data_IF_883607549994
#
_entry.id   IF_883607549994
#
_cell.length_a   1.000
_cell.length_b   1.000
_cell.length_c   1.000
_cell.angle_alpha   90.00
_cell.angle_beta   90.00
_cell.angle_gamma   90.00
#
_symmetry.space_group_name_H-M   'P 1'
#
loop_
_entity.id
_entity.type
_entity.pdbx_description
1 polymer ?
#
# COMPACT_ATOMS: atom_id res chain seq x y z
N UNK A 1 15.92 -8.18 -6.38
CA UNK A 1 15.20 -6.90 -5.38
C UNK A 1 16.12 -6.64 -4.31
N UNK A 2 16.68 -5.54 -3.24
CA UNK A 2 16.78 -5.42 -2.45
C UNK A 2 16.35 -4.93 -1.27
N UNK A 3 16.21 -5.22 -0.18
CA UNK A 3 15.56 -4.48 0.97
C UNK A 3 16.49 -4.82 1.94
N UNK A 4 17.17 -3.63 2.88
CA UNK A 4 17.58 -4.26 3.94
C UNK A 4 16.58 -4.10 5.07
N UNK A 5 16.22 -4.66 5.54
CA UNK A 5 15.29 -4.84 6.52
C UNK A 5 16.23 -5.97 7.50
N UNK A 6 16.60 -5.54 8.78
CA UNK A 6 17.35 -6.49 9.55
C UNK A 6 16.24 -7.25 10.45
N UNK A 7 16.20 -8.84 9.66
CA UNK A 7 15.42 -9.40 10.47
C UNK A 7 16.08 -9.87 11.37
N UNK A 8 15.42 -10.09 13.18
CA UNK A 8 16.06 -11.14 13.82
C UNK A 8 15.41 -12.20 13.18
N UNK A 9 16.54 -13.17 13.23
CA UNK A 9 16.71 -14.59 13.19
C UNK A 9 15.79 -15.07 14.10
N UNK A 10 14.38 -15.39 14.07
CA UNK A 10 14.18 -16.46 14.90
C UNK A 10 14.17 -17.42 14.80
N UNK A 11 15.07 -18.69 15.71
CA UNK A 11 15.84 -19.71 15.43
C UNK A 11 14.17 -21.12 16.09
N UNK A 12 14.10 -21.72 15.17
CA UNK A 12 13.41 -23.00 15.86
C UNK A 12 11.68 -23.09 15.45
N UNK A 13 11.52 -24.17 14.36
CA UNK A 13 10.65 -24.28 13.90
C UNK A 13 9.81 -25.28 15.18
N UNK A 14 8.69 -25.14 16.13
CA UNK A 14 8.48 -25.79 17.07
C UNK A 14 7.56 -26.70 16.32
N UNK A 15 7.38 -28.31 16.77
CA UNK A 15 6.19 -28.56 16.12
C UNK A 15 4.86 -28.68 16.92
N UNK A 16 3.71 -28.99 16.07
CA UNK A 16 2.41 -28.58 16.58
C UNK A 16 2.08 -29.49 17.72
N UNK A 17 1.66 -28.82 18.85
CA UNK A 17 1.25 -29.34 19.69
C UNK A 17 -0.65 -29.87 19.95
N UNK A 18 -0.92 -31.15 20.21
CA UNK A 18 -2.51 -31.38 19.92
C UNK A 18 -3.27 -30.49 21.24
N UNK A 19 -3.68 -29.76 20.92
CA UNK A 19 -4.86 -29.33 22.12
C UNK A 19 -5.87 -29.38 22.31
N UNK A 20 -6.56 -29.64 23.20
CA UNK A 20 -8.09 -30.34 23.04
C UNK A 20 -9.11 -29.40 23.61
N UNK A 21 -9.66 -29.21 22.97
CA UNK A 21 -10.75 -27.52 23.26
C UNK A 21 -11.97 -27.57 24.12
N UNK A 22 -11.40 -26.79 25.23
CA UNK A 22 -12.73 -26.73 26.35
C UNK A 22 -13.41 -24.95 25.69
N UNK A 23 -14.73 -25.38 25.87
CA UNK A 23 -15.34 -23.61 25.63
C UNK A 23 -15.25 -22.93 26.97
N UNK A 24 -14.61 -21.82 26.47
CA UNK A 24 -14.67 -20.63 27.81
C UNK A 24 -16.02 -19.58 27.32
N UNK A 25 -16.68 -19.35 28.55
CA UNK A 25 -17.64 -18.79 28.51
C UNK A 25 -17.87 -17.02 28.25
N UNK A 26 -18.87 -16.48 27.72
CA UNK A 26 -18.66 -14.99 26.91
C UNK A 26 -18.34 -14.00 28.00
N UNK A 27 -17.51 -13.03 27.75
CA UNK A 27 -18.01 -11.38 28.78
C UNK A 27 -18.20 -10.85 27.27
N UNK A 28 -18.81 -9.07 27.88
CA UNK A 28 -19.27 -8.25 27.59
C UNK A 28 -18.60 -7.76 26.51
N UNK A 29 -19.53 -7.64 25.56
CA UNK A 29 -19.38 -6.96 24.27
C UNK A 29 -18.91 -5.36 24.95
N UNK A 30 -18.01 -4.79 24.47
CA UNK A 30 -17.55 -3.15 24.20
C UNK A 30 -18.23 -2.66 22.92
N UNK A 31 -19.13 -1.84 22.45
CA UNK A 31 -19.14 -1.58 21.50
C UNK A 31 -18.57 -0.04 21.16
N UNK A 32 -17.31 -0.12 20.35
CA UNK A 32 -16.96 1.15 19.86
C UNK A 32 -17.93 1.72 18.52
N UNK A 33 -18.23 2.87 18.92
CA UNK A 33 -19.31 3.85 18.08
C UNK A 33 -18.45 4.07 16.47
N UNK A 34 -19.37 2.93 15.45
CA UNK A 34 -18.68 3.96 14.21
C UNK A 34 -18.99 5.53 14.18
N UNK A 35 -18.00 6.17 14.02
CA UNK A 35 -17.69 7.73 13.51
C UNK A 35 -18.84 7.79 12.27
N UNK A 36 -19.82 7.68 11.38
CA UNK A 36 -20.25 8.34 10.28
C UNK A 36 -19.66 9.41 10.22
N UNK A 37 -19.18 9.99 10.14
CA UNK A 37 -18.77 11.56 9.30
C UNK A 37 -19.19 11.15 7.78
N UNK A 38 -20.58 11.66 7.63
CA UNK A 38 -21.11 12.03 6.31
C UNK A 38 -20.37 12.97 5.84
N UNK A 39 -19.22 12.12 4.76
CA UNK A 39 -18.27 13.55 4.05
C UNK A 39 -19.79 13.72 2.82
N UNK A 40 -19.72 15.01 3.23
CA UNK A 40 -20.62 15.69 1.90
C UNK A 40 -19.94 15.82 0.53
N UNK A 41 -20.79 15.16 -0.21
CA UNK A 41 -20.68 14.19 -2.09
C UNK A 41 -20.42 15.57 -2.10
N UNK A 42 -19.62 16.34 -2.81
CA UNK A 42 -18.92 17.01 -3.81
C UNK A 42 -19.85 15.94 -4.76
N UNK A 43 -21.06 16.26 -4.95
CA UNK A 43 -21.39 15.72 -6.57
C UNK A 43 -20.45 15.72 -7.51
N UNK A 44 -19.34 15.18 -8.01
CA UNK A 44 -19.06 15.12 -9.37
C UNK A 44 -19.79 14.74 -10.48
N UNK A 45 -20.62 16.36 -10.63
CA UNK A 45 -21.88 16.35 -11.86
C UNK A 45 -20.83 15.74 -12.93
N UNK A 46 -20.90 14.19 -13.20
CA UNK A 46 -20.13 14.15 -14.71
C UNK A 46 -21.19 14.58 -15.27
N UNK A 47 -20.93 15.51 -16.73
CA UNK A 47 -21.28 15.63 -18.12
C UNK A 47 -21.88 14.38 -18.93
N UNK A 48 -21.37 13.69 -18.44
CA UNK A 48 -21.11 11.91 -19.00
C UNK A 48 -21.81 10.67 -18.34
N UNK A 49 -23.27 9.85 -19.18
CA UNK A 49 -23.94 8.97 -18.52
C UNK A 49 -22.61 8.36 -18.94
N UNK A 50 -22.05 7.91 -19.58
CA UNK A 50 -20.68 6.96 -19.57
C UNK A 50 -20.06 6.60 -18.20
N UNK A 51 -19.82 7.34 -17.80
CA UNK A 51 -18.90 8.05 -16.17
C UNK A 51 -19.78 7.41 -15.45
N UNK A 52 -20.85 7.47 -15.32
CA UNK A 52 -21.81 7.30 -14.01
C UNK A 52 -21.79 6.02 -13.67
N UNK A 53 -22.10 5.26 -15.11
CA UNK A 53 -22.13 4.06 -15.19
C UNK A 53 -21.17 3.31 -14.60
N UNK A 54 -20.15 3.66 -14.52
CA UNK A 54 -18.93 3.05 -14.51
C UNK A 54 -18.26 3.14 -13.03
N UNK A 55 -18.59 4.75 -12.60
CA UNK A 55 -18.76 4.62 -10.92
C UNK A 55 -20.43 3.62 -10.20
N UNK A 56 -20.90 4.10 -10.87
CA UNK A 56 -21.75 2.92 -10.17
C UNK A 56 -21.45 1.06 -10.17
N UNK A 57 -21.19 0.50 -11.41
CA UNK A 57 -20.40 -0.57 -11.57
C UNK A 57 -19.23 -0.74 -10.16
N UNK A 58 -18.45 -0.19 -9.88
CA UNK A 58 -17.52 0.33 -9.01
C UNK A 58 -18.08 0.05 -7.40
N UNK A 59 -19.18 0.94 -7.52
CA UNK A 59 -19.71 0.55 -6.11
C UNK A 59 -20.49 -0.88 -6.10
N UNK A 60 -21.59 -1.49 -7.11
CA UNK A 60 -21.71 -3.09 -7.57
C UNK A 60 -20.72 -3.60 -6.93
N UNK A 61 -19.64 -3.76 -7.09
CA UNK A 61 -18.23 -4.60 -6.53
C UNK A 61 -17.80 -4.27 -5.38
N UNK A 62 -17.69 -2.84 -5.21
CA UNK A 62 -17.34 -2.99 -3.96
C UNK A 62 -18.32 -3.52 -2.96
N UNK A 63 -19.39 -3.21 -2.59
CA UNK A 63 -20.90 -4.07 -2.17
C UNK A 63 -20.60 -5.33 -2.10
N UNK A 64 -20.86 -5.88 -3.24
CA UNK A 64 -20.54 -7.62 -3.48
C UNK A 64 -19.34 -8.06 -2.85
N UNK A 65 -17.89 -7.10 -2.84
CA UNK A 65 -17.00 -8.14 -2.25
C UNK A 65 -16.86 -7.77 -0.45
N UNK A 66 -17.21 -6.88 -0.35
CA UNK A 66 -17.62 -6.42 1.16
C UNK A 66 -18.65 -7.38 2.08
N UNK A 67 -19.99 -8.10 1.04
CA UNK A 67 -20.57 -8.98 1.53
C UNK A 67 -19.87 -10.34 1.29
N UNK A 68 -18.99 -10.62 1.13
CA UNK A 68 -18.21 -12.27 0.31
C UNK A 68 -17.31 -11.91 1.46
N UNK A 69 -16.64 -11.31 1.96
CA UNK A 69 -15.46 -11.33 3.18
C UNK A 69 -16.03 -11.55 4.11
N UNK A 70 -15.04 -12.00 5.04
CA UNK A 70 -15.02 -12.30 6.57
C UNK A 70 -14.62 -10.94 7.00
N UNK A 71 -15.11 -10.53 8.28
CA UNK A 71 -14.85 -9.67 9.33
C UNK A 71 -13.47 -9.97 9.43
N UNK A 72 -12.75 -8.71 9.83
CA UNK A 72 -12.12 -8.22 10.25
C UNK A 72 -12.00 -8.53 11.92
N UNK A 73 -10.60 -9.34 12.97
CA UNK A 73 -11.09 -9.12 14.09
C UNK A 73 -9.34 -8.71 15.00
N UNK A 74 -9.84 -8.07 16.42
CA UNK A 74 -8.47 -8.49 16.92
C UNK A 74 -7.49 -9.75 17.13
N UNK A 75 -6.86 -10.16 16.43
CA UNK A 75 -5.77 -11.10 16.39
C UNK A 75 -5.15 -11.31 17.61
N UNK A 76 -4.99 -12.92 18.73
CA UNK A 76 -4.41 -12.48 19.22
C UNK A 76 -3.40 -12.59 19.37
N UNK A 77 -2.46 -13.02 17.84
CA UNK A 77 -0.93 -12.43 17.82
C UNK A 77 -0.37 -11.12 17.73
N UNK A 78 -1.44 -10.15 17.92
CA UNK A 78 -1.07 -8.87 17.54
C UNK A 78 -0.88 -8.32 19.10
N UNK A 79 -1.32 -9.38 20.36
CA UNK A 79 -1.50 -8.35 21.59
C UNK A 79 -0.66 -7.98 22.29
N UNK A 80 0.40 -8.27 22.00
CA UNK A 80 1.87 -8.39 22.48
C UNK A 80 2.69 -7.37 21.79
N UNK A 81 1.78 -6.76 20.98
CA UNK A 81 2.27 -5.62 19.75
C UNK A 81 1.99 -4.26 19.78
N UNK A 82 2.50 -3.60 19.24
CA UNK A 82 1.77 -1.92 18.93
C UNK A 82 0.55 -1.42 18.97
N UNK A 83 0.60 -2.26 17.94
CA UNK A 83 -0.69 -2.90 16.45
C UNK A 83 -1.70 -3.73 17.35
N UNK A 84 -1.81 -3.73 18.80
CA UNK A 84 -3.25 -4.94 19.33
C UNK A 84 -4.77 -4.24 19.07
N UNK A 85 -4.33 -2.84 18.95
CA UNK A 85 -5.55 -2.14 18.60
C UNK A 85 -6.64 -2.15 17.19
N UNK A 86 -5.85 -2.95 15.84
CA UNK A 86 -5.89 -3.09 14.79
C UNK A 86 -6.32 -4.43 14.45
N UNK A 87 -8.34 -4.20 14.01
CA UNK A 87 -8.68 -5.55 13.02
C UNK A 87 -7.93 -5.54 11.83
N UNK A 88 -7.66 -6.79 12.28
CA UNK A 88 -7.33 -7.62 10.81
C UNK A 88 -7.99 -9.05 10.38
N UNK A 89 -8.03 -8.78 9.16
CA UNK A 89 -8.87 -10.04 8.08
C UNK A 89 -8.15 -11.41 8.54
N UNK A 90 -8.21 -12.58 9.41
CA UNK A 90 -7.79 -13.87 10.13
C UNK A 90 -7.33 -14.42 9.00
N UNK A 91 -7.86 -14.57 7.75
CA UNK A 91 -6.94 -15.07 6.58
C UNK A 91 -5.61 -14.72 5.70
N UNK A 92 -5.44 -13.63 6.33
CA UNK A 92 -4.34 -12.99 5.85
C UNK A 92 -3.35 -13.65 6.11
N UNK A 93 -2.18 -14.08 4.91
CA UNK A 93 -0.69 -14.70 5.22
C UNK A 93 0.13 -13.68 5.77
N UNK A 94 0.75 -13.99 7.14
CA UNK A 94 1.36 -13.49 8.02
C UNK A 94 3.12 -13.15 7.26
N UNK A 95 3.53 -12.34 6.49
CA UNK A 95 4.71 -12.81 5.83
C UNK A 95 5.75 -12.71 7.19
N UNK A 96 5.35 -11.86 7.85
CA UNK A 96 6.52 -10.86 9.17
C UNK A 96 6.53 -11.97 10.49
N UNK A 97 5.38 -12.85 10.60
CA UNK A 97 4.59 -13.19 12.08
C UNK A 97 3.94 -12.26 12.44
N UNK A 98 4.58 -11.45 13.72
CA UNK A 98 4.13 -10.70 14.52
C UNK A 98 3.77 -9.30 14.27
N UNK A 99 5.18 -8.65 14.48
CA UNK A 99 5.38 -7.14 13.88
C UNK A 99 6.51 -6.90 13.15
N UNK A 100 7.04 -5.99 12.55
CA UNK A 100 6.12 -5.03 11.85
C UNK A 100 4.81 -5.65 11.10
N UNK A 101 3.39 -5.44 11.03
CA UNK A 101 2.55 -6.37 10.33
C UNK A 101 2.80 -6.18 8.52
N UNK A 102 3.28 -7.36 8.08
CA UNK A 102 3.48 -7.56 6.65
C UNK A 102 2.79 -8.73 6.16
N UNK A 103 1.39 -8.49 5.11
CA UNK A 103 0.87 -9.49 4.99
C UNK A 103 0.43 -9.15 3.22
N UNK A 104 0.02 -10.78 2.99
CA UNK A 104 -0.81 -10.93 1.71
C UNK A 104 -1.97 -11.75 2.15
N UNK A 105 -2.99 -11.53 1.07
CA UNK A 105 -4.13 -12.27 1.21
C UNK A 105 -3.59 -13.45 0.51
N UNK A 106 -4.46 -14.34 0.92
CA UNK A 106 -4.99 -16.01 -0.38
C UNK A 106 -4.49 -15.68 -1.21
N UNK A 107 -3.91 -16.10 -2.38
CA UNK A 107 -3.71 -15.30 -4.04
C UNK A 107 -5.25 -15.95 -4.66
N UNK A 108 -5.78 -17.51 -3.89
CA UNK A 108 -6.89 -17.95 -4.36
C UNK A 108 -8.08 -16.42 -3.93
N UNK A 109 -8.24 -16.40 -2.98
CA UNK A 109 -8.95 -15.20 -2.16
C UNK A 109 -8.67 -13.72 -2.96
N UNK A 110 -7.99 -13.53 -2.87
CA UNK A 110 -7.88 -12.27 -3.78
C UNK A 110 -8.72 -12.10 -5.11
N UNK A 111 -8.26 -13.33 -5.88
CA UNK A 111 -9.16 -13.80 -7.36
C UNK A 111 -10.39 -13.96 -7.27
N UNK A 112 -10.71 -13.83 -6.17
CA UNK A 112 -12.10 -14.38 -6.20
C UNK A 112 -12.70 -13.59 -6.13
N UNK A 113 -12.96 -12.14 -5.65
CA UNK A 113 -13.58 -10.83 -5.18
C UNK A 113 -13.23 -10.08 -6.49
N UNK A 114 -12.37 -10.28 -8.04
CA UNK A 114 -12.50 -9.75 -9.10
C UNK A 114 -11.85 -8.70 -9.29
N UNK A 115 -12.19 -7.67 -10.08
CA UNK A 115 -11.34 -6.36 -10.41
C UNK A 115 -10.66 -5.20 -8.51
N UNK A 116 -12.32 -5.12 -8.10
CA UNK A 116 -11.58 -4.33 -6.84
C UNK A 116 -11.36 -5.46 -5.30
N UNK A 117 -10.42 -5.22 -4.76
CA UNK A 117 -10.06 -5.73 -3.42
C UNK A 117 -10.62 -5.35 -2.11
N UNK A 118 -11.53 -6.07 -2.00
CA UNK A 118 -12.00 -5.69 -0.16
C UNK A 118 -11.23 -5.10 0.53
N UNK A 119 -11.13 -4.02 1.21
CA UNK A 119 -9.94 -3.69 2.33
C UNK A 119 -9.61 -4.30 3.09
N UNK A 120 -9.88 -5.79 3.62
CA UNK A 120 -9.39 -6.55 4.87
C UNK A 120 -8.86 -7.27 4.06
N UNK A 121 -8.78 -7.53 2.92
CA UNK A 121 -7.75 -8.24 1.96
C UNK A 121 -6.44 -7.61 1.25
N UNK A 122 -6.96 -6.31 1.39
CA UNK A 122 -5.76 -5.80 0.61
C UNK A 122 -4.48 -6.02 0.94
N UNK A 123 -3.41 -5.86 0.68
CA UNK A 123 -2.47 -6.60 0.93
C UNK A 123 -1.48 -5.32 1.97
N UNK A 124 -0.88 -5.80 3.23
CA UNK A 124 -0.37 -4.65 3.66
C UNK A 124 1.25 -4.78 3.85
N UNK A 125 1.73 -3.93 3.73
CA UNK A 125 2.97 -3.62 3.72
C UNK A 125 3.45 -2.63 5.00
N UNK A 126 4.16 -2.71 6.02
CA UNK A 126 4.81 -2.16 7.51
C UNK A 126 5.71 -2.04 7.55
N UNK A 127 6.74 -1.15 7.81
CA UNK A 127 8.01 -0.76 8.30
C UNK A 127 7.97 -0.97 9.96
N UNK A 128 7.25 -0.72 10.77
CA UNK A 128 7.18 -0.38 11.61
C UNK A 128 5.86 -0.06 12.22
N UNK A 129 5.14 0.26 13.41
CA UNK A 129 3.62 -0.11 14.02
C UNK A 129 3.24 1.52 13.72
N UNK A 130 1.89 1.31 13.55
CA UNK A 130 0.75 1.70 12.80
C UNK A 130 0.63 3.20 13.80
N UNK A 131 0.47 4.80 13.30
CA UNK A 131 0.59 5.51 13.93
C UNK A 131 -0.95 5.85 14.43
N UNK A 132 -1.32 6.19 15.77
CA UNK A 132 -2.67 5.87 16.18
C UNK A 132 -3.10 7.71 16.18
N UNK A 133 -3.52 7.62 14.59
CA UNK A 133 -4.05 9.00 14.22
C UNK A 133 -5.69 9.65 14.36
N UNK A 134 -5.70 11.14 14.68
CA UNK A 134 -6.83 11.15 14.26
C UNK A 134 -7.46 11.94 13.22
N UNK A 135 -8.50 11.86 13.63
CA UNK A 135 -9.09 13.27 12.12
C UNK A 135 -8.65 14.63 12.27
N UNK A 136 -9.07 14.79 13.46
CA UNK A 136 -8.94 16.18 13.97
C UNK A 136 -7.72 16.54 14.25
N UNK A 137 -6.86 15.67 14.83
CA UNK A 137 -5.78 17.02 14.85
C UNK A 137 -4.36 16.67 13.91
N UNK A 138 -4.85 15.71 12.96
CA UNK A 138 -4.08 15.51 11.63
C UNK A 138 -4.02 16.51 10.84
N UNK A 139 -2.81 16.68 10.53
CA UNK A 139 -2.30 17.73 9.67
C UNK A 139 -0.90 17.09 8.41
N UNK A 140 -1.18 17.58 7.49
CA UNK A 140 -0.11 17.61 6.28
C UNK A 140 0.17 18.87 5.84
N UNK A 141 1.29 19.54 5.81
CA UNK A 141 2.50 20.38 5.32
C UNK A 141 3.07 20.43 4.78
N UNK A 142 2.99 21.36 3.75
CA UNK A 142 3.71 21.73 2.45
C UNK A 142 4.58 22.88 2.47
N UNK A 143 6.14 22.34 2.32
CA UNK A 143 6.80 23.25 2.32
C UNK A 143 8.31 22.85 1.59
N UNK A 144 9.27 23.97 1.74
CA UNK A 144 10.34 23.90 1.38
C UNK A 144 10.26 25.09 0.20
N UNK A 145 10.96 24.59 -1.15
CA UNK A 145 11.06 25.29 -2.66
C UNK A 145 9.50 25.80 -2.94
N UNK A 146 8.36 26.37 -1.98
CA UNK A 146 6.93 26.88 -2.56
C UNK A 146 7.22 28.57 -2.08
N UNK A 147 6.22 29.51 -2.66
CA UNK A 147 6.22 30.48 -2.17
C UNK A 147 5.58 30.77 -0.59
N UNK A 148 4.29 29.53 -0.68
CA UNK A 148 3.48 30.05 0.52
C UNK A 148 3.38 28.48 1.07
N UNK A 149 4.24 28.44 2.05
CA UNK A 149 4.35 26.99 2.64
C UNK A 149 2.89 27.30 3.72
N UNK A 150 2.09 26.00 3.55
CA UNK A 150 1.13 25.89 4.30
C UNK A 150 0.73 24.45 4.61
N UNK A 151 0.19 24.41 5.94
CA UNK A 151 0.00 23.03 6.75
C UNK A 151 -1.92 22.90 7.15
N UNK A 152 -2.61 22.03 6.02
CA UNK A 152 -3.62 21.99 6.19
C UNK A 152 -4.16 20.88 7.41
N UNK A 153 -5.70 21.12 8.08
CA UNK A 153 -5.86 20.30 8.35
C UNK A 153 -6.28 19.06 7.89
N UNK A 154 -6.86 18.17 8.29
CA UNK A 154 -7.95 16.94 7.50
C UNK A 154 -9.25 17.87 6.60
N UNK A 155 -9.61 18.63 7.71
CA UNK A 155 -11.08 19.26 7.13
C UNK A 155 -10.70 19.97 5.85
N UNK A 156 -10.04 21.13 6.13
CA UNK A 156 -9.05 21.73 5.16
C UNK A 156 -9.20 21.16 3.87
N UNK A 157 -8.46 20.18 4.05
CA UNK A 157 -7.90 19.33 3.20
C UNK A 157 -9.04 18.88 2.05
N UNK A 158 -10.13 18.24 2.46
CA UNK A 158 -11.09 17.66 1.80
C UNK A 158 -12.39 18.96 1.12
N UNK A 159 -12.36 19.70 2.03
CA UNK A 159 -13.13 20.73 1.74
C UNK A 159 -12.28 22.04 0.91
N UNK A 160 -11.45 22.45 0.68
CA UNK A 160 -10.32 23.55 0.43
C UNK A 160 -9.89 23.12 -0.77
N UNK A 161 -10.75 21.90 -1.77
CA UNK A 161 -9.79 21.23 -2.45
C UNK A 161 -10.81 20.14 -3.35
N UNK A 162 -10.69 20.23 -4.93
CA UNK A 162 -11.85 19.51 -5.63
C UNK A 162 -11.11 17.47 -5.60
N UNK A 163 -11.49 16.62 -5.28
CA UNK A 163 -11.49 15.39 -5.17
C UNK A 163 -11.66 14.70 -6.49
N UNK A 164 -10.91 13.88 -6.57
CA UNK A 164 -10.92 12.85 -7.68
C UNK A 164 -10.74 11.32 -7.25
N UNK A 165 -11.96 10.46 -7.99
CA UNK A 165 -11.94 9.08 -7.46
C UNK A 165 -11.69 8.29 -8.25
N UNK A 166 -10.84 7.11 -8.56
CA UNK A 166 -10.50 5.99 -9.58
C UNK A 166 -10.23 5.29 -9.15
N UNK A 167 -9.69 4.09 -9.99
CA UNK A 167 -8.87 2.61 -9.43
C UNK A 167 -7.89 2.72 -9.62
N UNK A 168 -6.85 2.38 -8.33
CA UNK A 168 -5.41 2.16 -8.64
C UNK A 168 -5.44 0.60 -7.76
N UNK A 169 -4.07 0.06 -8.93
CA UNK A 169 -3.36 -1.11 -8.44
C UNK A 169 -2.24 -0.76 -7.98
N UNK A 170 -2.11 -1.19 -6.45
CA UNK A 170 -1.21 -0.81 -6.18
C UNK A 170 -0.30 -2.42 -5.81
N UNK A 171 1.16 -2.31 -6.00
CA UNK A 171 2.01 -3.65 -5.96
C UNK A 171 3.48 -3.33 -4.98
N UNK A 172 3.75 -3.94 -4.52
CA UNK A 172 4.70 -3.93 -3.20
C UNK A 172 5.96 -4.17 -4.44
N UNK A 173 6.80 -3.64 -4.13
CA UNK A 173 8.78 -4.27 -4.97
C UNK A 173 8.97 -5.35 -4.61
N UNK A 174 8.63 -6.14 -3.71
CA UNK A 174 8.96 -7.52 -3.36
C UNK A 174 7.77 -8.56 -4.17
N UNK A 175 6.36 -8.36 -4.77
CA UNK A 175 5.99 -8.40 -5.49
C UNK A 175 6.80 -10.33 -5.97
N UNK A 176 5.98 -11.49 -5.36
CA UNK A 176 7.26 -13.18 -5.86
C UNK A 176 8.12 -12.93 -5.57
N UNK A 177 8.53 -12.05 -4.47
CA UNK A 177 10.36 -12.82 -4.22
C UNK A 177 10.46 -13.47 -3.28
N UNK A 178 9.25 -14.76 -3.20
CA UNK A 178 9.22 -16.13 -2.53
C UNK A 178 9.96 -17.03 -3.73
N UNK A 179 9.92 -16.50 -5.14
CA UNK A 179 10.25 -17.52 -6.43
C UNK A 179 11.88 -17.13 -6.60
N UNK A 180 12.13 -15.52 -6.88
CA UNK A 180 13.69 -15.48 -6.26
C UNK A 180 14.94 -15.88 -5.53
N UNK A 181 13.79 -16.39 -4.21
CA UNK A 181 14.48 -17.24 -3.08
C UNK A 181 14.48 -18.33 -3.54
N UNK A 182 14.10 -19.10 -4.01
CA UNK A 182 13.88 -20.17 -4.11
C UNK A 182 14.98 -20.72 -5.17
N UNK A 183 15.65 -19.72 -6.04
CA UNK A 183 16.63 -19.91 -6.86
C UNK A 183 18.18 -19.54 -5.99
N UNK A 184 18.23 -18.44 -5.01
CA UNK A 184 19.17 -17.82 -4.37
C UNK A 184 18.83 -17.02 -3.16
N UNK A 185 18.50 -17.01 -2.07
CA UNK A 185 18.52 -16.58 -0.67
C UNK A 185 18.78 -15.22 -0.78
N UNK A 186 17.65 -14.16 -0.77
CA UNK A 186 17.72 -12.73 -0.23
C UNK A 186 17.61 -12.17 0.95
N UNK A 187 17.69 -10.86 0.93
CA UNK A 187 17.34 -10.20 2.34
C UNK A 187 15.83 -9.59 2.54
N UNK A 188 14.58 -9.73 2.80
CA UNK A 188 13.55 -9.44 2.92
C UNK A 188 12.25 -10.85 3.18
N UNK A 189 11.29 -10.56 3.32
CA UNK A 189 10.22 -11.60 3.95
C UNK A 189 9.62 -12.31 2.22
N UNK A 190 9.72 -13.45 2.16
CA UNK A 190 8.93 -14.38 1.30
C UNK A 190 7.41 -14.07 0.38
N UNK A 191 7.32 -12.79 0.16
CA UNK A 191 6.15 -12.54 -0.51
C UNK A 191 6.07 -13.31 -1.73
N UNK A 192 4.36 -14.21 -1.68
CA UNK A 192 4.12 -14.39 -3.05
C UNK A 192 3.74 -13.84 -3.90
N UNK A 193 2.58 -14.31 -4.80
CA UNK A 193 2.33 -13.19 -6.05
C UNK A 193 0.98 -12.38 -5.36
N UNK A 194 0.91 -12.25 -4.50
CA UNK A 194 -0.31 -11.73 -4.02
C UNK A 194 -0.24 -10.26 -2.95
N UNK A 195 1.62 -10.04 -3.28
CA UNK A 195 1.54 -8.20 -2.93
C UNK A 195 1.34 -7.33 -4.04
N UNK A 196 0.06 -7.74 -3.95
CA UNK A 196 -0.95 -6.44 -5.18
C UNK A 196 -1.87 -6.39 -4.59
N UNK A 197 -2.54 -5.37 -4.90
CA UNK A 197 -4.41 -5.15 -4.68
C UNK A 197 -4.46 -4.15 -5.55
N UNK A 198 -6.38 -3.91 -5.44
CA UNK A 198 -6.73 -3.20 -6.62
C UNK A 198 -7.70 -2.46 -6.17
N UNK A 199 -7.65 -0.76 -5.69
CA UNK A 199 -8.80 -0.55 -5.21
C UNK A 199 -9.30 1.10 -5.71
N UNK A 200 -10.47 1.15 -5.65
CA UNK A 200 -10.82 2.83 -5.59
C UNK A 200 -10.51 3.77 -4.89
N UNK A 201 -9.69 4.50 -4.89
CA UNK A 201 -8.99 5.99 -4.26
C UNK A 201 -9.88 6.98 -4.50
N UNK A 202 -10.24 7.99 -3.64
CA UNK A 202 -10.56 9.12 -3.55
C UNK A 202 -9.75 10.20 -2.99
N UNK A 203 -9.51 11.11 -3.37
CA UNK A 203 -8.07 11.99 -2.81
C UNK A 203 -8.38 13.31 -3.46
N UNK A 204 -7.22 14.29 -3.09
CA UNK A 204 -7.05 15.74 -3.25
C UNK A 204 -5.84 15.80 -4.03
N UNK A 205 -5.70 15.73 -5.88
CA UNK A 205 -4.74 15.95 -6.51
C UNK A 205 -3.73 16.82 -6.47
N UNK A 206 -2.29 16.16 -5.71
CA UNK A 206 -0.95 16.55 -5.34
C UNK A 206 -1.05 17.72 -6.46
N UNK A 207 -1.15 18.42 -7.53
CA UNK A 207 -0.56 18.93 -8.21
C UNK A 207 -1.17 20.49 -8.38
N UNK A 208 -2.42 20.39 -7.34
CA UNK A 208 -3.63 21.12 -7.31
C UNK A 208 -2.99 22.20 -6.13
N UNK A 209 -2.48 21.09 -5.46
CA UNK A 209 -1.68 22.12 -3.86
C UNK A 209 -0.60 22.47 -4.45
N UNK A 210 0.09 21.86 -4.92
CA UNK A 210 2.10 22.65 -5.54
C UNK A 210 1.26 24.02 -5.99
N UNK A 211 0.38 23.87 -6.98
CA UNK A 211 0.00 25.07 -7.18
C UNK A 211 -0.43 25.95 -6.45
N UNK A 212 -1.29 26.10 -5.89
CA UNK A 212 -2.17 26.23 -4.44
C UNK A 212 -0.65 27.06 -3.62
N UNK A 213 0.46 26.91 -3.63
CA UNK A 213 1.71 26.59 -3.12
C UNK A 213 2.06 27.77 -3.83
N UNK A 214 2.48 27.67 -4.76
CA UNK A 214 3.05 28.49 -5.64
C UNK A 214 4.79 27.80 -5.48
N UNK A 215 4.54 26.46 -6.01
CA UNK A 215 6.00 26.07 -6.30
C UNK A 215 6.66 26.66 -7.08
N UNK A 216 7.87 26.63 -6.78
CA UNK A 216 9.00 27.64 -7.73
C UNK A 216 9.35 26.38 -8.86
N UNK A 217 10.03 27.15 -10.07
CA UNK A 217 10.62 26.24 -11.35
C UNK A 217 11.73 25.49 -10.72
N UNK A 218 12.37 24.76 -11.88
CA UNK A 218 13.40 24.26 -11.55
C UNK A 218 14.34 24.99 -11.68
N UNK A 219 14.87 26.37 -12.42
CA UNK A 219 15.17 27.04 -12.66
C UNK A 219 15.89 27.33 -11.48
N UNK A 220 14.76 27.81 -10.09
CA UNK A 220 14.77 27.96 -8.53
C UNK A 220 15.68 26.90 -7.83
N UNK A 221 15.53 25.40 -8.10
CA UNK A 221 16.32 24.58 -7.71
C UNK A 221 14.93 23.34 -6.98
N UNK A 222 13.60 23.67 -7.60
CA UNK A 222 12.59 22.67 -7.15
C UNK A 222 12.67 21.70 -8.29
N UNK A 223 13.62 20.53 -7.55
CA UNK A 223 13.82 19.11 -8.99
C UNK A 223 13.28 18.17 -8.34
N UNK A 224 12.94 18.00 -6.72
CA UNK A 224 12.25 16.56 -5.84
C UNK A 224 11.15 17.13 -5.33
N UNK A 225 9.91 16.22 -5.34
CA UNK A 225 9.01 16.36 -4.30
C UNK A 225 9.65 15.40 -2.86
N UNK A 226 9.38 15.51 -2.17
CA UNK A 226 9.88 14.50 -1.23
C UNK A 226 8.43 14.19 -0.16
N UNK A 227 7.86 13.08 0.07
CA UNK A 227 6.94 13.01 0.88
C UNK A 227 7.30 12.02 2.48
N UNK A 228 7.18 12.70 3.49
CA UNK A 228 7.46 11.93 4.98
C UNK A 228 6.61 11.71 5.20
N UNK A 229 6.35 10.23 6.29
CA UNK A 229 5.04 9.87 7.20
C UNK A 229 5.64 10.13 8.34
N UNK A 230 4.62 9.48 9.46
CA UNK A 230 4.81 9.81 10.71
C UNK A 230 5.44 8.87 11.58
N UNK A 231 5.69 7.33 11.12
CA UNK A 231 5.99 6.28 11.58
C UNK A 231 7.52 6.80 12.23
N UNK A 232 8.06 6.31 13.77
CA UNK A 232 9.41 6.19 14.24
C UNK A 232 10.00 4.90 14.03
N UNK A 233 10.73 4.82 12.76
CA UNK A 233 11.33 3.21 12.80
C UNK A 233 12.67 3.43 12.77
N UNK A 234 13.34 1.96 13.10
CA UNK A 234 14.73 1.67 13.49
C UNK A 234 15.48 1.59 12.55
N UNK A 235 15.08 2.26 11.24
CA UNK A 235 16.34 2.10 10.34
C UNK A 235 17.07 3.53 10.27
N UNK A 236 18.44 3.58 10.04
CA UNK A 236 18.95 4.65 9.68
C UNK A 236 19.27 5.63 10.94
N UNK A 237 18.79 4.75 11.73
CA UNK A 237 19.30 5.17 13.47
C UNK A 237 17.70 6.38 13.98
N UNK A 238 16.57 5.72 13.32
CA UNK A 238 15.38 6.26 14.01
C UNK A 238 14.42 7.30 13.13
N UNK A 239 14.77 7.09 12.27
CA UNK A 239 14.05 7.83 11.13
C UNK A 239 12.54 7.66 10.66
N UNK A 240 12.09 8.23 9.85
CA UNK A 240 10.39 8.60 9.59
C UNK A 240 10.93 7.65 8.04
N UNK A 241 9.93 6.71 7.68
CA UNK A 241 9.26 6.80 5.97
C UNK A 241 9.48 7.70 5.70
N UNK A 242 10.24 8.13 4.27
CA UNK A 242 10.52 8.85 3.46
C UNK A 242 10.40 8.24 2.20
N UNK A 243 10.43 9.23 1.27
CA UNK A 243 10.38 8.84 -0.38
C UNK A 243 10.22 9.95 -1.21
N UNK A 244 10.85 10.03 -2.57
CA UNK A 244 11.27 11.00 -3.47
C UNK A 244 9.92 10.71 -4.50
N UNK A 245 9.55 11.81 -5.32
CA UNK A 245 9.33 11.89 -7.05
C UNK A 245 10.08 13.15 -7.51
N UNK A 246 10.12 12.89 -8.50
CA UNK A 246 10.39 14.03 -9.72
C UNK A 246 9.44 15.28 -9.42
N UNK A 247 10.20 16.47 -9.50
CA UNK A 247 9.12 17.15 -9.72
C UNK A 247 8.24 17.19 -10.83
N UNK A 248 8.48 17.08 -12.23
CA UNK A 248 7.57 17.25 -12.97
C UNK A 248 7.06 16.05 -12.91
N UNK A 249 6.96 14.74 -12.31
CA UNK A 249 6.06 13.79 -12.15
C UNK A 249 5.21 14.15 -11.10
N UNK A 250 5.22 14.96 -9.97
CA UNK A 250 4.43 15.10 -9.65
C UNK A 250 3.80 16.51 -9.88
N UNK A 251 3.99 17.34 -10.96
CA UNK A 251 3.50 18.43 -11.98
C UNK A 251 2.90 17.82 -12.53
N UNK A 252 2.39 16.54 -12.88
CA UNK A 252 2.41 16.39 -14.32
C UNK A 252 1.01 15.65 -14.41
N UNK A 253 -0.39 16.95 -14.54
CA UNK A 253 -2.21 16.66 -14.41
C UNK A 253 -1.98 14.95 -14.98
N UNK A 254 -1.53 14.45 -15.63
CA UNK A 254 -2.16 13.42 -16.37
C UNK A 254 -1.78 12.14 -15.90
N UNK A 255 -0.94 12.10 -14.34
CA UNK A 255 -0.32 11.45 -13.79
C UNK A 255 -1.14 10.84 -12.69
N UNK A 256 -2.17 11.65 -12.22
CA UNK A 256 -3.11 11.62 -11.27
C UNK A 256 -3.01 11.07 -9.94
N UNK A 257 -1.99 12.10 -9.48
CA UNK A 257 -1.34 12.13 -8.36
C UNK A 257 -2.11 12.39 -7.34
N UNK A 258 -2.75 11.96 -6.08
CA UNK A 258 -3.26 12.48 -5.62
C UNK A 258 -3.19 12.16 -3.85
N UNK A 259 -3.41 12.85 -2.77
CA UNK A 259 -3.53 12.92 -1.57
C UNK A 259 -5.15 12.21 -1.24
N UNK A 260 -5.06 10.62 -0.96
CA UNK A 260 -6.01 10.22 -0.73
C UNK A 260 -6.34 10.06 0.90
N UNK A 261 -7.67 10.12 1.43
CA UNK A 261 -8.37 9.67 2.21
C UNK A 261 -8.85 9.08 2.68
N UNK A 262 -9.63 8.44 1.50
CA UNK A 262 -10.78 7.13 1.18
C UNK A 262 -10.28 5.95 0.42
N UNK A 263 -10.63 4.91 0.64
CA UNK A 263 -10.60 3.79 0.08
C UNK A 263 -11.68 3.03 -0.19
N UNK A 264 -12.04 2.85 -1.60
CA UNK A 264 -13.11 2.13 -1.54
C UNK A 264 -14.45 2.36 -1.16
N UNK A 265 -14.71 4.20 -0.97
CA UNK A 265 -15.88 4.66 -0.74
C UNK A 265 -15.85 4.89 1.39
N UNK A 266 -14.93 4.04 1.84
CA UNK A 266 -15.03 4.40 2.93
C UNK A 266 -13.40 5.57 3.55
N UNK A 267 -13.54 5.99 4.72
CA UNK A 267 -12.23 6.09 5.18
C UNK A 267 -11.30 5.17 5.04
N UNK A 268 -9.60 5.60 4.90
CA UNK A 268 -8.50 4.81 5.02
C UNK A 268 -8.76 3.95 6.98
N UNK A 269 -8.31 2.70 6.52
CA UNK A 269 -7.84 1.83 7.46
C UNK A 269 -6.51 2.37 8.29
N UNK A 270 -6.48 2.10 9.64
CA UNK A 270 -4.70 2.38 10.03
C UNK A 270 -4.07 1.64 9.35
N UNK A 271 -3.96 0.44 8.81
CA UNK A 271 -2.84 -0.26 8.06
C UNK A 271 -2.18 0.51 6.46
N UNK A 272 -3.79 1.13 6.59
CA UNK A 272 -3.83 1.79 4.98
C UNK A 272 -3.56 3.11 4.97
N UNK A 273 -3.20 3.85 6.01
CA UNK A 273 -2.75 5.20 6.49
C UNK A 273 -3.46 6.35 6.77
N UNK A 274 -4.58 5.92 7.36
CA UNK A 274 -5.67 7.00 8.33
C UNK A 274 -4.75 7.65 9.01
N UNK A 275 -5.41 9.34 8.86
CA UNK A 275 -5.97 9.68 7.87
C UNK A 275 -5.81 9.92 6.19
N UNK A 276 -4.61 9.77 5.84
CA UNK A 276 -4.07 10.63 4.63
C UNK A 276 -2.94 9.70 4.12
N UNK A 277 -2.49 9.24 3.06
CA UNK A 277 -1.88 8.77 2.12
C UNK A 277 -1.34 9.66 0.63
N UNK A 278 -0.22 9.44 -0.11
CA UNK A 278 -0.51 9.48 -1.44
C UNK A 278 -0.31 8.15 -2.16
N UNK A 279 -1.22 8.69 -2.87
CA UNK A 279 -1.31 7.21 -3.92
C UNK A 279 -0.53 8.17 -5.55
N UNK A 280 0.23 7.07 -5.75
CA UNK A 280 0.98 7.58 -7.44
C UNK A 280 0.68 6.41 -8.18
N UNK A 281 -0.27 6.42 -9.52
CA UNK A 281 -0.59 5.59 -10.15
C UNK A 281 0.58 4.71 -10.99
N UNK A 282 0.56 3.72 -11.22
CA UNK A 282 1.86 2.91 -12.16
C UNK A 282 3.47 3.40 -11.36
N UNK A 283 3.19 3.70 -10.43
CA UNK A 283 4.47 3.47 -8.96
C UNK A 283 4.84 2.42 -8.17
N UNK A 284 5.58 2.00 -7.84
CA UNK A 284 5.44 0.90 -6.64
C UNK A 284 5.35 1.46 -5.28
N UNK A 285 5.05 0.40 -4.43
CA UNK A 285 4.07 1.18 -3.52
C UNK A 285 4.73 1.35 -2.42
N UNK A 286 5.84 1.38 -3.10
CA UNK A 286 6.95 1.99 -1.71
C UNK A 286 7.04 3.57 -2.01
N UNK A 287 6.86 4.04 -2.87
CA UNK A 287 6.56 5.46 -3.36
C UNK A 287 5.70 5.78 -2.66
N UNK A 288 4.39 5.03 -1.77
CA UNK A 288 3.42 5.36 -1.63
C UNK A 288 3.57 5.90 -0.11
N UNK A 289 3.42 6.58 0.38
CA UNK A 289 4.14 7.27 1.87
C UNK A 289 2.39 7.43 2.40
N UNK A 290 2.46 6.27 3.64
CA UNK A 290 1.00 6.40 4.42
C UNK A 290 1.19 7.09 5.68
N UNK A 291 0.16 7.54 6.37
CA UNK A 291 0.29 8.52 7.21
C UNK A 291 1.38 9.91 7.08
N UNK A 292 0.68 10.18 5.96
CA UNK A 292 1.41 11.35 5.19
C UNK A 292 1.34 12.53 6.03
N UNK A 293 2.60 13.32 6.50
CA UNK A 293 2.84 14.72 7.36
C UNK A 293 3.52 15.48 6.26
N UNK A 294 4.05 15.47 6.13
CA UNK A 294 4.91 16.23 4.94
C UNK A 294 4.90 15.94 3.35
N UNK A 295 5.04 17.25 2.86
CA UNK A 295 5.56 17.30 1.23
C UNK A 295 6.15 18.50 0.77
N UNK A 296 7.71 17.95 0.90
CA UNK A 296 8.90 18.35 0.82
C UNK A 296 8.97 18.91 -0.58
N UNK A 297 8.85 20.39 -1.12
CA UNK A 297 9.56 20.92 -2.38
C UNK A 297 11.23 21.06 -2.34
N UNK A 298 12.07 20.10 -3.02
CA UNK A 298 13.39 20.65 -2.26
C UNK A 298 14.67 20.10 -3.90
N UNK A 299 15.72 20.93 -4.16
CA UNK A 299 16.68 20.55 -4.44
C UNK A 299 17.52 19.06 -5.02
N UNK A 300 17.53 18.23 -3.72
CA UNK A 300 18.10 17.08 -3.29
C UNK A 300 16.85 16.48 -3.42
N UNK A 301 17.59 14.62 -3.10
CA UNK A 301 16.53 13.71 -3.49
C UNK A 301 16.22 13.38 -1.82
N UNK A 302 15.34 12.73 -1.13
CA UNK A 302 14.88 12.23 0.37
C UNK A 302 16.15 11.78 0.68
N UNK A 303 16.39 12.29 2.05
CA UNK A 303 17.25 11.82 2.57
C UNK A 303 16.92 10.71 4.10
N UNK A 304 15.90 10.09 3.59
CA UNK A 304 15.34 8.86 4.44
C UNK A 304 16.41 7.52 4.25
N UNK A 305 16.72 6.75 5.13
CA UNK A 305 17.30 5.53 4.83
C UNK A 305 16.73 4.80 4.33
N UNK A 306 14.86 4.35 4.18
CA UNK A 306 13.98 3.97 3.10
C UNK A 306 14.45 4.23 1.79
N UNK A 307 14.66 5.32 1.44
CA UNK A 307 14.61 5.68 0.10
C UNK A 307 15.82 4.91 -0.82
N UNK A 308 17.14 5.34 0.21
CA UNK A 308 18.14 4.46 -0.25
C UNK A 308 18.50 3.40 -0.35
N UNK A 309 17.82 2.35 0.86
CA UNK A 309 17.99 1.16 1.64
C UNK A 309 16.91 -0.13 1.58
N UNK A 310 16.06 0.65 0.68
CA UNK A 310 14.84 -0.62 -0.13
C UNK A 310 14.22 0.28 -1.30
N UNK A 311 13.62 -0.73 -2.05
CA UNK A 311 13.43 -0.48 -3.18
C UNK A 311 14.04 -0.48 -4.05
N UNK A 312 15.06 -0.89 -4.40
CA UNK A 312 15.91 -1.49 -5.20
C UNK A 312 16.48 -2.15 -6.07
N UNK A 313 16.93 -2.24 -7.10
CA UNK A 313 16.92 -2.99 -8.44
C UNK A 313 18.28 -3.46 -8.66
N UNK A 314 19.48 -4.37 -8.36
CA UNK A 314 20.35 -4.25 -8.63
C UNK A 314 20.93 -5.65 -9.63
N UNK A 315 21.85 -5.19 -10.52
CA UNK A 315 22.29 -6.47 -11.54
C UNK A 315 22.77 -7.72 -10.59
N UNK A 316 22.82 -9.00 -11.35
CA UNK A 316 22.18 -9.99 -10.46
C UNK A 316 23.66 -10.55 -9.82
N UNK A 317 24.89 -10.18 -10.13
CA UNK A 317 26.41 -10.80 -9.37
C UNK A 317 26.77 -9.50 -7.87
N UNK A 318 25.49 -8.11 -7.92
CA UNK A 318 25.59 -7.25 -6.66
C UNK A 318 24.75 -8.21 -5.68
N UNK A 319 25.54 -8.38 -4.61
CA UNK A 319 25.56 -9.02 -3.62
C UNK A 319 24.88 -7.96 -2.58
N UNK A 320 24.70 -8.23 -1.15
CA UNK A 320 24.60 -7.19 0.13
C UNK A 320 25.75 -6.33 0.50
N UNK A 321 26.89 -7.54 0.47
CA UNK A 321 28.22 -6.90 0.92
C UNK A 321 29.07 -6.11 -0.21
N UNK A 322 28.54 -6.14 -1.63
CA UNK A 322 29.40 -5.70 -2.37
C UNK A 322 28.61 -3.81 -2.73
N UNK A 323 27.19 -4.49 -2.49
CA UNK A 323 26.28 -3.09 -2.44
C UNK A 323 26.55 -2.25 -1.27
N UNK A 324 26.67 -2.58 0.20
CA UNK A 324 27.56 -1.47 1.02
C UNK A 324 28.80 -1.47 0.79
N UNK A 325 29.61 -1.85 0.40
CA UNK A 325 31.10 -1.89 -0.09
C UNK A 325 31.47 -0.70 -1.04
N UNK A 326 30.69 -0.77 -1.76
CA UNK A 326 30.88 0.21 -2.90
C UNK A 326 29.92 1.14 -3.47
N UNK A 327 29.09 1.07 -2.39
CA UNK A 327 27.68 2.45 -2.36
C UNK A 327 26.60 2.66 -3.47
N UNK A 328 26.38 0.83 -3.57
CA UNK A 328 25.25 0.75 -4.93
C UNK A 328 24.02 1.38 -4.51
N UNK A 329 23.61 1.43 -2.76
CA UNK A 329 22.36 2.18 -2.73
C UNK A 329 22.41 3.28 -3.17
N UNK A 330 23.08 4.00 -3.09
CA UNK A 330 23.36 5.56 -3.64
C UNK A 330 23.37 5.75 -4.94
N UNK A 331 23.40 4.95 -5.75
CA UNK A 331 23.05 5.28 -7.34
C UNK A 331 21.46 5.63 -7.14
N UNK A 332 21.16 6.53 -8.32
CA UNK A 332 19.74 6.35 -8.45
C UNK A 332 19.13 5.60 -9.61
N UNK A 333 20.13 5.30 -10.59
CA UNK A 333 19.52 4.41 -11.73
C UNK A 333 19.38 2.84 -10.70
N UNK A 334 19.36 2.85 -9.80
CA UNK A 334 18.81 1.40 -8.92
C UNK A 334 17.40 1.43 -8.70
N UNK A 335 17.27 2.78 -8.64
CA UNK A 335 15.24 2.89 -7.71
C UNK A 335 14.56 2.35 -8.50
N UNK A 336 13.79 1.74 -7.93
CA UNK A 336 12.45 1.30 -8.25
C UNK A 336 11.23 2.69 -8.41
N UNK A 337 11.33 3.26 -9.35
CA UNK A 337 10.13 4.36 -9.42
C UNK A 337 8.71 3.80 -9.71
N UNK A 338 8.77 3.55 -10.61
CA UNK A 338 7.85 2.92 -11.84
C UNK A 338 7.61 1.32 -11.72
N UNK A 339 6.31 0.80 -12.13
CA UNK A 339 6.27 -0.86 -12.12
C UNK A 339 6.45 -1.41 -13.28
N UNK A 340 7.40 -2.31 -13.40
CA UNK A 340 7.47 -3.37 -14.65
C UNK A 340 6.13 -4.47 -14.75
N UNK A 341 6.29 -4.48 -16.10
CA UNK A 341 5.31 -5.24 -16.24
C UNK A 341 5.23 -6.56 -15.75
N UNK A 342 4.59 -7.49 -15.31
CA UNK A 342 4.48 -8.52 -14.93
C UNK A 342 3.01 -9.62 -15.04
N UNK A 343 3.37 -10.71 -14.76
CA UNK A 343 1.73 -11.22 -14.68
C UNK A 343 1.65 -12.39 -14.08
N UNK A 344 0.82 -13.16 -13.38
CA UNK A 344 0.43 -14.59 -12.71
C UNK A 344 -0.92 -14.98 -13.07
N UNK A 345 -0.25 -16.40 -13.58
CA UNK A 345 -1.54 -17.43 -13.49
C UNK A 345 -1.93 -17.71 -12.09
N UNK A 346 -2.92 -17.53 -12.02
CA UNK A 346 -3.67 -17.90 -10.41
C UNK A 346 -4.42 -19.20 -10.49
N UNK A 347 -5.07 -19.14 -11.44
CA UNK A 347 -6.19 -20.45 -11.53
C UNK A 347 -5.56 -21.42 -12.92
N UNK A 348 -4.80 -22.10 -13.39
CA UNK A 348 -5.35 -23.47 -11.91
C UNK A 348 -3.84 -23.09 -11.10
N UNK A 349 -4.38 -23.20 -9.68
CA UNK A 349 -3.44 -22.77 -8.75
C UNK A 349 -2.12 -24.04 -8.77
N UNK A 350 -0.65 -23.58 -8.14
CA UNK A 350 -0.06 -24.52 -7.85
C UNK A 350 -0.06 -25.65 -7.31
N UNK A 351 0.07 -26.47 -8.08
CA UNK A 351 -0.48 -27.94 -7.62
C UNK A 351 -1.64 -28.09 -7.18
N UNK A 352 -2.38 -27.33 -8.26
CA UNK A 352 -3.94 -27.62 -8.40
C UNK A 352 -4.11 -28.98 -8.76
N UNK A 353 -5.09 -29.77 -8.14
CA UNK A 353 -5.37 -31.36 -8.76
C UNK A 353 -6.53 -31.34 -9.64
N UNK A 354 -6.35 -31.49 -11.13
CA UNK A 354 -7.61 -31.14 -11.75
C UNK A 354 -8.49 -32.84 -11.74
N UNK A 355 -9.64 -32.78 -11.56
CA UNK A 355 -10.24 -33.69 -11.73
C UNK A 355 -10.53 -34.20 -13.20
N UNK A 356 -10.67 -35.54 -13.64
CA UNK A 356 -10.29 -36.14 -14.84
C UNK A 356 -11.88 -37.16 -14.83
N UNK A 357 -12.86 -36.69 -15.31
CA UNK A 357 -14.18 -37.39 -15.28
C UNK A 357 -15.23 -36.95 -16.78
N UNK A 358 -15.90 -37.49 -16.26
CA UNK A 358 -17.58 -37.32 -17.53
C UNK A 358 -17.65 -36.18 -17.53
N UNK A 359 -17.54 -35.38 -16.21
CA UNK A 359 -18.69 -33.68 -16.28
C UNK A 359 -17.00 -32.67 -16.67
N UNK A 360 -16.33 -32.94 -16.23
CA UNK A 360 -14.57 -32.09 -16.13
C UNK A 360 -14.05 -32.41 -18.03
N UNK A 361 -14.36 -33.07 -18.91
CA UNK A 361 -13.91 -33.53 -20.12
C UNK A 361 -14.42 -32.52 -20.95
N UNK A 362 -16.09 -32.55 -21.07
CA UNK A 362 -17.02 -32.05 -21.52
C UNK A 362 -16.95 -30.58 -21.49
N UNK A 363 -16.08 -29.97 -20.41
CA UNK A 363 -16.12 -28.21 -20.25
C UNK A 363 -14.67 -27.90 -20.44
N UNK A 364 -14.60 -26.76 -20.83
CA UNK A 364 -13.12 -25.82 -20.61
C UNK A 364 -12.84 -25.63 -19.37
N UNK A 365 -11.34 -25.74 -19.40
CA UNK A 365 -10.39 -25.27 -18.02
C UNK A 365 -10.72 -23.51 -18.12
N UNK A 366 -10.73 -22.58 -17.44
CA UNK A 366 -11.22 -21.24 -17.81
C UNK A 366 -9.10 -20.86 -17.00
N UNK A 367 -8.47 -21.01 -17.48
CA UNK A 367 -7.24 -20.15 -17.08
C UNK A 367 -7.54 -18.96 -16.52
N UNK A 368 -6.68 -18.34 -15.24
CA UNK A 368 -7.12 -16.89 -14.77
C UNK A 368 -5.90 -16.73 -14.22
N UNK A 369 -5.95 -15.30 -14.27
CA UNK A 369 -5.06 -14.49 -13.74
C UNK A 369 -4.66 -12.99 -13.79
N UNK A 370 -3.77 -12.11 -13.40
CA UNK A 370 -3.63 -10.46 -13.61
C UNK A 370 -2.45 -10.10 -14.12
N UNK A 371 -2.36 -9.31 -14.69
CA UNK A 371 -1.36 -8.60 -15.70
C UNK A 371 -1.06 -7.04 -15.17
N UNK A 372 -0.34 -6.39 -14.75
CA UNK A 372 -0.08 -5.27 -15.18
C UNK A 372 1.37 -4.39 -15.26
N UNK A 373 0.93 -3.27 -15.78
CA UNK A 373 2.15 -2.48 -16.27
C UNK A 373 2.11 -1.29 -15.70
N UNK A 374 3.17 -0.01 -15.68
CA UNK A 374 3.28 0.90 -15.69
C UNK A 374 2.33 1.43 -16.77
N UNK A 375 2.00 2.85 -16.54
CA UNK A 375 1.22 3.54 -18.00
C UNK A 375 2.52 4.13 -18.54
N UNK A 376 2.16 4.05 -20.35
CA UNK A 376 3.35 4.88 -21.03
C UNK A 376 3.68 5.90 -20.89
#
# INVERSE_FOLDING_TARGET
>A
MAASVGNRQFTGLEPALNGVYTPLKPHPTHTHRHMHRVFVDHDYESSNEDEDNVIENYKAMIIKSNSEVEPSILDPRDEATADNWIERNPSLVRLTGKHPFNSEPPLNRLMQHGFITPVPLHYVRNHGAVPKASWDDWTVEITGLVKRPIKLTMDQLVNEFQSREFPVTLVCAANRRKEQNMIKPTVGFNWGAAGISTSLWRGVPLCDMLKRCGIYSKKHGALNVCFEGAEHLPGGGGCKYGTRIKKEIAMDPSRDIILAYMQNGELLTPDHGFPVRIIIPGFNGGRMVKWLKRIIVTTKESDSFYYYRDNKVFPSHVDLQLANAEGWWYNPEWAIDELNINSVIMRPCHKEILPINSWTTRRPYTLRGYAYSAEF
#
